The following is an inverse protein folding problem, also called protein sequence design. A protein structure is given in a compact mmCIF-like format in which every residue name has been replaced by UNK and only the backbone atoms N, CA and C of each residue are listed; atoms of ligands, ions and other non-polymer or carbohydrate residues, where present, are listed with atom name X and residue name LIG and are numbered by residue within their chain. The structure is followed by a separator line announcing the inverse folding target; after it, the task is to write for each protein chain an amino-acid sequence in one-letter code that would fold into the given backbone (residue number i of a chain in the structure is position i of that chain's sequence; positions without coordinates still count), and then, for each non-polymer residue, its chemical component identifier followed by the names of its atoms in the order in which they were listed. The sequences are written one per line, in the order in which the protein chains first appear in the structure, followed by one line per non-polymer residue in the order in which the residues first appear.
data_IF_187201479375
#
_entry.id   IF_187201479375
#
_cell.length_a   1.000
_cell.length_b   1.000
_cell.length_c   1.000
_cell.angle_alpha   90.00
_cell.angle_beta   90.00
_cell.angle_gamma   90.00
#
_symmetry.space_group_name_H-M   'P 1'
#
loop_
_entity.id
_entity.type
_entity.pdbx_description
1 polymer ?
#
# COMPACT_ATOMS: atom_id res chain seq x y z
N UNK A 1 0.76 -14.73 0.63
CA UNK A 1 0.31 -13.82 1.69
C UNK A 1 -1.33 -13.72 1.83
N UNK A 2 -1.79 -13.63 2.91
CA UNK A 2 -3.13 -12.99 3.13
C UNK A 2 -3.46 -12.24 3.90
N UNK A 3 -4.15 -10.91 3.13
CA UNK A 3 -4.21 -9.89 3.97
C UNK A 3 -5.57 -9.65 3.83
N UNK A 4 -6.28 -9.12 4.92
CA UNK A 4 -7.79 -8.81 5.16
C UNK A 4 -8.03 -7.88 3.68
N UNK A 5 -8.58 -7.96 2.72
CA UNK A 5 -9.40 -7.71 1.37
C UNK A 5 -9.58 -5.76 1.72
N UNK A 6 -10.12 -5.29 3.15
CA UNK A 6 -10.43 -4.53 3.04
C UNK A 6 -9.18 -3.42 3.55
N UNK A 7 -7.81 -4.29 3.97
CA UNK A 7 -6.36 -3.01 3.78
C UNK A 7 -6.87 -2.85 2.10
N UNK A 8 -6.52 -1.47 2.86
CA UNK A 8 -6.03 -0.42 1.81
C UNK A 8 -7.37 -0.43 0.38
N UNK A 9 -8.52 -0.90 1.27
CA UNK A 9 -9.97 -0.17 0.68
C UNK A 9 -10.54 1.38 1.24
N UNK A 10 -11.21 1.78 0.54
CA UNK A 10 -12.06 3.01 1.04
C UNK A 10 -10.63 4.14 1.15
N UNK A 11 -9.49 4.11 0.59
CA UNK A 11 -8.31 4.73 1.19
C UNK A 11 -7.81 4.91 2.56
N UNK A 12 -8.24 3.73 3.45
CA UNK A 12 -7.67 3.75 4.59
C UNK A 12 -5.61 3.38 4.07
N UNK A 13 -5.12 3.80 5.15
CA UNK A 13 -3.31 3.41 5.07
C UNK A 13 -3.30 2.27 5.38
N UNK A 14 -1.93 1.83 4.72
CA UNK A 14 -1.32 0.51 4.72
C UNK A 14 -0.44 0.61 6.37
N UNK A 15 -1.15 0.19 6.86
CA UNK A 15 -0.24 -0.43 8.41
C UNK A 15 1.28 -0.82 8.44
N UNK A 16 1.20 -2.12 7.19
CA UNK A 16 3.04 -2.49 7.08
C UNK A 16 3.84 -1.80 6.42
N UNK A 17 3.33 -0.23 6.23
CA UNK A 17 4.26 0.70 5.86
C UNK A 17 5.01 1.06 7.17
N UNK A 18 4.41 1.31 8.62
CA UNK A 18 5.09 1.03 9.68
C UNK A 18 6.41 0.13 10.26
N UNK A 19 5.96 -0.93 9.54
CA UNK A 19 7.54 -2.20 9.60
C UNK A 19 8.50 -1.41 8.94
N UNK A 20 9.85 -1.25 9.20
CA UNK A 20 10.71 -1.60 8.91
C UNK A 20 12.21 -2.25 9.02
N UNK A 21 12.97 -1.86 7.75
CA UNK A 21 13.99 -3.19 7.41
C UNK A 21 14.80 -2.54 8.64
N UNK A 22 16.36 -2.87 8.65
CA UNK A 22 17.28 -2.64 9.64
C UNK A 22 18.01 -1.09 9.28
N UNK A 23 17.83 -0.68 8.16
CA UNK A 23 18.59 0.48 7.56
C UNK A 23 17.24 1.50 7.25
N UNK A 24 15.93 0.98 7.82
CA UNK A 24 15.11 2.41 8.20
C UNK A 24 14.56 2.35 6.56
N UNK A 25 14.22 1.10 5.96
CA UNK A 25 13.43 1.36 4.41
C UNK A 25 12.37 0.45 4.68
N UNK A 26 11.63 0.10 3.71
CA UNK A 26 10.69 -1.08 2.75
C UNK A 26 11.30 -2.26 3.64
N UNK A 27 10.45 -2.73 4.29
CA UNK A 27 10.86 -4.87 4.22
C UNK A 27 10.74 -4.93 2.60
N UNK A 28 11.13 -6.45 2.12
CA UNK A 28 11.20 -7.19 1.40
C UNK A 28 9.96 -7.39 0.94
N UNK A 29 8.90 -7.95 2.05
CA UNK A 29 7.89 -8.13 1.62
C UNK A 29 6.52 -7.08 1.08
N UNK A 30 6.96 -5.82 1.67
CA UNK A 30 6.07 -5.05 1.36
C UNK A 30 5.71 -4.68 -0.13
N UNK A 31 6.61 -5.33 -1.06
CA UNK A 31 5.81 -5.45 -2.67
C UNK A 31 4.64 -6.37 -1.91
N UNK A 32 4.56 -7.69 -1.94
CA UNK A 32 2.79 -8.60 -1.89
C UNK A 32 2.24 -7.93 -1.45
N UNK A 33 2.61 -7.02 0.17
CA UNK A 33 1.08 -6.07 0.87
C UNK A 33 0.26 -5.69 -0.27
N UNK A 34 1.06 -4.93 -1.61
CA UNK A 34 0.59 -4.06 -2.30
C UNK A 34 -0.18 -4.74 -2.65
N UNK A 35 0.30 -5.90 -3.52
CA UNK A 35 -0.26 -6.88 -4.40
C UNK A 35 -1.52 -7.74 -3.46
N UNK A 36 -1.58 -7.87 -2.47
CA UNK A 36 -2.55 -8.59 -1.54
C UNK A 36 -3.83 -7.51 -0.74
N UNK A 37 -3.32 -6.33 -1.07
CA UNK A 37 -4.28 -5.13 -0.66
C UNK A 37 -5.14 -4.99 -2.42
N UNK A 38 -4.54 -5.38 -3.34
CA UNK A 38 -5.34 -5.17 -4.35
C UNK A 38 -5.18 -3.87 -4.97
N UNK A 39 -3.64 -3.36 -4.84
CA UNK A 39 -3.42 -2.17 -5.31
C UNK A 39 -2.39 -2.89 -6.97
N UNK A 40 -1.89 -1.52 -7.52
CA UNK A 40 -1.38 -1.96 -8.73
C UNK A 40 0.52 -2.19 -8.16
N UNK A 41 1.48 -2.85 -8.37
CA UNK A 41 2.54 -3.05 -7.72
C UNK A 41 3.81 -3.02 -8.76
N UNK A 42 4.64 -1.77 -8.10
CA UNK A 42 5.54 -0.83 -9.44
C UNK A 42 6.50 -2.33 -9.71
N UNK A 43 6.88 -1.91 -10.99
CA UNK A 43 7.55 -2.97 -11.93
C UNK A 43 9.05 -2.80 -11.15
N UNK A 44 9.65 -1.32 -10.34
CA UNK A 44 11.10 -1.26 -10.77
C UNK A 44 11.46 -1.19 -9.24
N UNK A 45 12.45 -1.32 -9.01
CA UNK A 45 12.91 -1.24 -7.20
C UNK A 45 13.09 0.07 -6.95
N UNK A 46 13.14 1.50 -7.91
CA UNK A 46 13.02 2.57 -7.48
C UNK A 46 12.21 3.44 -6.85
N UNK A 47 11.50 2.63 -7.67
CA UNK A 47 9.70 4.00 -6.80
C UNK A 47 9.30 3.14 -5.89
N UNK A 48 9.83 1.45 -5.49
CA UNK A 48 8.94 1.17 -4.23
C UNK A 48 8.95 1.73 -2.76
N UNK A 49 10.70 2.58 -2.78
CA UNK A 49 11.01 3.56 -1.61
C UNK A 49 9.98 4.66 -1.68
N UNK A 50 9.44 5.25 -2.63
CA UNK A 50 8.32 6.16 -2.68
C UNK A 50 7.29 5.86 -2.34
N UNK A 51 6.74 4.61 -2.79
CA UNK A 51 5.36 4.34 -2.51
C UNK A 51 5.72 3.61 -0.74
N UNK A 52 6.37 3.67 -0.24
CA UNK A 52 6.20 2.93 0.84
C UNK A 52 6.51 3.78 1.73
N UNK A 53 7.38 5.14 1.63
CA UNK A 53 7.00 6.51 1.70
C UNK A 53 5.98 7.60 1.93
N UNK A 54 4.95 7.10 1.30
CA UNK A 54 3.81 7.70 0.78
C UNK A 54 2.56 6.65 2.04
N UNK A 55 2.87 5.57 1.98
CA UNK A 55 1.99 4.87 2.68
C UNK A 55 2.44 5.21 4.05
N UNK A 56 3.68 5.38 4.48
CA UNK A 56 3.97 5.74 5.94
C UNK A 56 3.55 7.03 6.09
N UNK A 57 3.25 8.26 5.42
CA UNK A 57 2.53 9.55 5.96
C UNK A 57 1.25 9.14 6.11
N UNK A 58 0.80 8.37 5.13
CA UNK A 58 -0.76 8.22 5.43
C UNK A 58 -0.84 7.49 6.33
N UNK A 59 -0.22 6.77 6.73
CA UNK A 59 -0.65 5.99 8.43
C UNK A 59 -0.19 7.15 9.69
N UNK A 60 0.64 7.69 9.20
CA UNK A 60 1.23 8.77 10.22
C UNK A 60 -0.12 9.45 10.33
N UNK A 61 -0.74 10.16 9.02
CA UNK A 61 -2.19 11.08 9.02
C UNK A 61 -3.07 10.69 9.41
N UNK A 62 -3.37 9.69 9.28
CA UNK A 62 -4.22 8.93 9.94
C UNK A 62 -4.86 8.97 11.50
N UNK A 63 -3.75 8.32 11.56
CA UNK A 63 -3.44 8.10 13.62
C UNK A 63 -2.69 9.47 14.20
N UNK A 64 -2.57 10.76 13.58
CA UNK A 64 -2.14 11.87 14.26
C UNK A 64 -3.32 12.14 15.45
N UNK A 65 -2.36 12.79 16.44
CA UNK A 65 -3.81 13.68 17.29
C UNK A 65 -3.24 15.27 17.04
N UNK A 66 -4.62 16.25 16.35
CA UNK A 66 -5.60 15.71 15.92
C UNK A 66 -5.82 14.46 14.26
N UNK A 67 -6.32 13.93 13.64
CA UNK A 67 -6.15 13.06 12.36
C UNK A 67 -5.55 14.47 11.52
N UNK A 68 -5.14 14.13 10.45
CA UNK A 68 -4.70 15.34 9.77
C UNK A 68 -5.40 15.14 7.83
N UNK A 69 -5.48 14.92 6.78
CA UNK A 69 -5.70 14.69 5.43
C UNK A 69 -5.10 13.45 5.30
N UNK A 70 -5.66 12.82 4.25
CA UNK A 70 -4.69 11.40 3.97
C UNK A 70 -4.17 11.82 2.95
N UNK A 71 -2.80 12.07 2.24
CA UNK A 71 -1.76 12.50 1.12
C UNK A 71 -2.38 11.58 0.32
N UNK A 72 -2.49 12.09 -0.97
CA UNK A 72 -3.35 10.67 -2.15
C UNK A 72 -2.45 9.52 -2.57
N UNK A 73 -2.94 8.30 -2.12
CA UNK A 73 -1.83 7.09 -2.72
C UNK A 73 -1.36 7.28 -4.23
N UNK A 74 0.33 6.73 -4.10
CA UNK A 74 0.89 6.78 -5.25
C UNK A 74 0.43 5.72 -6.89
N UNK A 75 0.15 4.80 -5.97
CA UNK A 75 -0.36 3.28 -6.63
C UNK A 75 -1.69 3.10 -6.55
N UNK A 76 -2.29 3.19 -8.16
CA UNK A 76 -3.39 3.06 -8.00
C UNK A 76 -4.09 1.63 -7.74
N UNK A 77 -5.54 1.26 -7.61
CA UNK A 77 -6.26 0.08 -7.82
C UNK A 77 -5.48 -1.24 -8.95
N UNK A 78 -5.27 -2.31 -8.51
CA UNK A 78 -4.78 -3.09 -9.59
C UNK A 78 -6.66 -3.39 -10.38
N UNK A 79 -6.12 -3.47 -11.56
CA UNK A 79 -7.14 -3.48 -12.68
C UNK A 79 -7.69 -5.26 -11.94
N UNK A 80 -9.34 -5.21 -11.91
CA UNK A 80 -9.72 -6.35 -11.62
C UNK A 80 -9.59 -7.57 -13.36
N UNK A 81 -8.85 -8.25 -12.70
CA UNK A 81 -8.65 -9.78 -13.48
C UNK A 81 -9.76 -9.71 -14.55
N UNK A 82 -9.82 -9.53 -16.05
CA UNK A 82 -11.29 -9.78 -16.70
C UNK A 82 -11.57 -11.32 -16.70
N UNK A 83 -11.60 -12.01 -16.20
CA UNK A 83 -11.78 -13.70 -16.49
C UNK A 83 -13.13 -14.05 -15.54
N UNK A 84 -14.36 -13.91 -16.64
CA UNK A 84 -15.53 -14.19 -16.26
C UNK A 84 -17.13 -13.68 -16.92
N UNK A 85 -16.92 -13.22 -17.68
CA UNK A 85 -17.97 -12.87 -18.30
C UNK A 85 -17.83 -12.85 -20.00
N UNK A 86 -18.47 -14.57 -20.38
CA UNK A 86 -17.80 -15.03 -21.44
C UNK A 86 -17.94 -16.31 -21.66
N UNK A 87 -19.21 -16.92 -21.26
CA UNK A 87 -19.83 -18.12 -22.14
C UNK A 87 -21.06 -18.55 -21.49
#
# INVERSE_FOLDING_TARGET
MTLDRRAGADGAPLLSALVVDARGGPVDFFRDVLGAAGLAVPRTEEALPAIWRRELERAHAAHARPPRPLPPRLVPRAPVPEDGIGR
#
